data_IF_666859827900
#
_entry.id   IF_666859827900
#
_cell.length_a   1.000
_cell.length_b   1.000
_cell.length_c   1.000
_cell.angle_alpha   90.00
_cell.angle_beta   90.00
_cell.angle_gamma   90.00
#
_symmetry.space_group_name_H-M   'P 1'
#
loop_
_entity.id
_entity.type
_entity.pdbx_description
1 polymer ?
#
# COMPACT_ATOMS: atom_id res chain seq x y z
N UNK A 1 11.09 -39.79 -78.42
CA UNK A 1 11.23 -38.46 -78.33
C UNK A 1 11.16 -38.00 -76.99
N UNK A 2 12.33 -37.30 -76.25
CA UNK A 2 12.19 -36.83 -74.78
C UNK A 2 12.10 -35.65 -74.65
N UNK A 3 10.90 -34.79 -74.21
CA UNK A 3 10.81 -33.88 -72.99
C UNK A 3 9.61 -34.09 -72.11
N UNK A 4 10.25 -34.12 -71.00
CA UNK A 4 10.54 -33.10 -69.64
C UNK A 4 8.76 -32.68 -69.91
N UNK A 5 8.49 -32.80 -68.63
CA UNK A 5 7.38 -32.30 -67.87
C UNK A 5 7.92 -32.03 -66.27
N UNK A 6 8.92 -31.71 -66.23
CA UNK A 6 9.69 -31.98 -65.00
C UNK A 6 9.23 -30.72 -63.75
N UNK A 7 8.58 -30.12 -64.39
CA UNK A 7 8.32 -28.16 -63.59
C UNK A 7 7.31 -28.48 -62.48
N UNK A 8 6.41 -29.01 -62.75
CA UNK A 8 5.11 -29.05 -62.19
C UNK A 8 5.07 -29.50 -60.30
N UNK A 9 6.18 -30.07 -60.07
CA UNK A 9 6.15 -30.78 -58.64
C UNK A 9 6.80 -30.10 -57.22
N UNK A 10 7.57 -28.80 -57.92
CA UNK A 10 8.27 -27.89 -57.14
C UNK A 10 7.64 -26.72 -56.08
N UNK A 11 5.98 -26.81 -56.91
CA UNK A 11 5.13 -25.69 -56.37
C UNK A 11 4.43 -26.03 -54.69
N UNK A 12 4.56 -26.82 -54.38
CA UNK A 12 3.77 -27.18 -52.62
C UNK A 12 4.94 -27.25 -51.70
N UNK A 13 6.22 -27.09 -51.63
CA UNK A 13 6.87 -27.20 -50.56
C UNK A 13 6.89 -25.84 -49.53
N UNK A 14 5.93 -25.74 -49.12
CA UNK A 14 5.83 -24.62 -47.92
C UNK A 14 7.20 -24.36 -47.18
N UNK A 15 7.97 -23.72 -46.54
CA UNK A 15 8.58 -23.31 -46.35
C UNK A 15 8.58 -23.56 -44.96
N UNK A 16 9.87 -24.54 -44.02
CA UNK A 16 9.90 -24.82 -42.84
C UNK A 16 9.26 -23.85 -41.32
N UNK A 17 9.78 -22.53 -41.77
CA UNK A 17 9.49 -21.78 -40.85
C UNK A 17 7.87 -20.89 -40.63
N UNK A 18 7.03 -21.16 -42.06
CA UNK A 18 5.73 -20.74 -42.70
C UNK A 18 4.91 -22.24 -41.57
N UNK A 19 5.39 -23.61 -41.85
CA UNK A 19 4.57 -24.53 -40.92
C UNK A 19 4.67 -24.27 -39.27
N UNK A 20 5.80 -24.00 -39.44
CA UNK A 20 6.07 -23.52 -37.60
C UNK A 20 5.88 -22.83 -37.07
N UNK A 21 5.48 -21.50 -37.96
CA UNK A 21 4.38 -19.94 -37.85
C UNK A 21 3.11 -21.03 -37.59
N UNK A 22 2.68 -21.45 -38.82
CA UNK A 22 1.05 -21.77 -38.85
C UNK A 22 0.51 -22.63 -37.35
N UNK A 23 1.77 -23.64 -37.20
CA UNK A 23 1.23 -24.40 -35.74
C UNK A 23 1.42 -23.62 -34.19
N UNK A 24 2.49 -22.99 -34.55
CA UNK A 24 2.55 -21.71 -33.08
C UNK A 24 1.14 -21.00 -33.39
N UNK A 25 0.91 -20.03 -33.82
CA UNK A 25 -0.29 -19.63 -34.29
C UNK A 25 -1.24 -20.08 -33.75
N UNK A 26 -1.29 -21.34 -34.08
CA UNK A 26 -2.71 -22.20 -33.85
C UNK A 26 -3.02 -22.79 -32.01
N UNK A 27 -1.53 -23.32 -31.76
CA UNK A 27 -1.69 -23.71 -30.49
C UNK A 27 -1.77 -23.53 -29.42
N UNK A 28 -0.45 -22.31 -29.76
CA UNK A 28 -0.25 -20.81 -28.94
C UNK A 28 -0.36 -19.78 -29.39
N UNK A 29 -1.34 -19.23 -29.69
CA UNK A 29 -1.74 -17.70 -30.38
C UNK A 29 -1.12 -16.44 -29.70
N UNK A 30 0.06 -16.12 -29.99
CA UNK A 30 0.52 -14.71 -29.34
C UNK A 30 -0.77 -13.53 -28.79
N UNK A 31 -0.82 -13.44 -27.70
CA UNK A 31 -1.72 -12.56 -26.76
C UNK A 31 -1.82 -11.72 -27.97
N UNK A 32 -3.02 -10.72 -28.36
CA UNK A 32 -3.04 -9.73 -29.12
C UNK A 32 -2.69 -8.29 -27.84
N UNK A 33 -2.15 -7.26 -28.80
CA UNK A 33 -1.39 -6.16 -27.66
C UNK A 33 -2.50 -5.73 -26.89
N UNK A 34 -4.25 -5.58 -27.03
CA UNK A 34 -5.09 -5.03 -26.03
C UNK A 34 -5.04 -6.43 -24.92
N UNK A 35 -5.02 -7.66 -25.47
CA UNK A 35 -5.30 -8.02 -23.96
C UNK A 35 -3.54 -8.64 -23.40
N UNK A 36 -2.56 -7.95 -23.87
CA UNK A 36 -1.31 -8.05 -23.14
C UNK A 36 -1.33 -6.87 -22.16
N UNK A 37 -1.77 -6.13 -22.61
CA UNK A 37 -2.15 -4.37 -22.01
C UNK A 37 -3.15 -4.76 -21.10
N UNK A 38 -4.63 -5.79 -21.49
CA UNK A 38 -5.20 -5.64 -19.94
C UNK A 38 -4.95 -6.27 -19.41
N UNK A 39 -3.97 -7.63 -19.23
CA UNK A 39 -3.11 -8.82 -18.21
C UNK A 39 -2.11 -7.27 -18.09
N UNK A 40 -1.45 -6.97 -18.08
CA UNK A 40 -0.48 -6.11 -17.73
C UNK A 40 -1.43 -5.30 -16.42
N UNK A 41 -2.46 -4.18 -17.03
CA UNK A 41 -2.80 -3.11 -16.20
C UNK A 41 -4.12 -4.11 -14.93
N UNK A 42 -4.21 -5.14 -15.16
CA UNK A 42 -5.13 -5.25 -14.07
C UNK A 42 -4.25 -6.52 -13.13
N UNK A 43 -3.07 -6.77 -13.38
CA UNK A 43 -1.79 -7.19 -12.74
C UNK A 43 -1.54 -6.35 -11.02
N UNK A 44 -2.70 -6.13 -10.12
CA UNK A 44 -2.26 -6.24 -9.01
C UNK A 44 -1.09 -7.21 -8.23
N UNK A 45 -0.66 -6.70 -7.17
CA UNK A 45 0.16 -7.17 -6.18
C UNK A 45 -0.76 -8.30 -5.29
N UNK A 46 0.09 -9.74 -5.31
CA UNK A 46 -1.27 -11.02 -4.66
C UNK A 46 -0.86 -10.62 -3.07
N UNK A 47 -1.79 -11.43 -1.85
CA UNK A 47 -1.44 -11.55 -1.10
C UNK A 47 -0.02 -12.32 -0.51
N UNK A 48 0.42 -11.70 0.49
CA UNK A 48 2.03 -12.18 0.59
C UNK A 48 2.88 -12.90 -0.26
N UNK A 49 2.48 -11.86 -1.44
CA UNK A 49 3.41 -11.71 -2.61
C UNK A 49 4.83 -10.47 -1.97
N UNK A 50 6.19 -10.86 -2.48
CA UNK A 50 7.04 -9.66 -2.41
C UNK A 50 7.02 -8.52 -3.08
N UNK A 51 7.53 -7.35 -2.87
CA UNK A 51 7.39 -6.48 -3.91
C UNK A 51 9.09 -6.90 -5.60
N UNK A 52 9.57 -7.95 -4.73
CA UNK A 52 10.59 -8.03 -6.00
C UNK A 52 9.91 -8.99 -6.39
N UNK A 53 8.90 -10.29 -6.59
CA UNK A 53 8.36 -11.19 -6.50
C UNK A 53 6.69 -10.31 -7.69
N UNK A 54 6.68 -9.60 -7.35
CA UNK A 54 5.37 -8.33 -8.02
C UNK A 54 6.26 -7.70 -9.34
N UNK A 55 7.09 -7.48 -8.70
CA UNK A 55 7.91 -6.48 -10.07
C UNK A 55 8.38 -7.54 -11.12
N UNK A 56 8.85 -8.03 -10.63
CA UNK A 56 8.81 -9.86 -11.77
C UNK A 56 7.98 -10.05 -12.61
N UNK A 57 6.71 -10.15 -12.04
CA UNK A 57 5.80 -10.42 -13.03
C UNK A 57 5.22 -9.73 -13.41
N UNK A 58 5.12 -8.29 -13.19
CA UNK A 58 4.61 -6.92 -13.91
C UNK A 58 6.42 -7.11 -15.48
N UNK A 59 7.19 -7.24 -15.18
CA UNK A 59 8.27 -7.40 -16.24
C UNK A 59 7.91 -8.67 -17.08
N UNK A 60 7.26 -9.40 -16.36
CA UNK A 60 6.83 -11.18 -17.19
C UNK A 60 5.37 -10.43 -18.27
N UNK A 61 4.43 -9.62 -17.53
CA UNK A 61 3.15 -9.58 -18.50
C UNK A 61 3.51 -8.38 -19.17
N UNK A 62 4.68 -7.62 -18.95
CA UNK A 62 5.07 -6.51 -20.14
C UNK A 62 5.45 -7.05 -21.46
N UNK A 63 6.45 -8.31 -21.67
CA UNK A 63 6.50 -9.09 -22.76
C UNK A 63 5.93 -8.76 -24.01
N UNK A 64 4.62 -8.95 -24.36
CA UNK A 64 3.72 -8.67 -24.90
C UNK A 64 3.17 -7.45 -25.35
N UNK A 65 3.27 -6.67 -24.12
CA UNK A 65 2.69 -4.90 -24.55
C UNK A 65 3.04 -4.37 -26.03
N UNK A 66 4.37 -4.69 -25.87
CA UNK A 66 4.97 -3.39 -26.63
C UNK A 66 4.98 -1.72 -26.57
N UNK A 67 4.86 -2.13 -25.39
CA UNK A 67 5.37 -0.20 -24.81
C UNK A 67 6.60 0.50 -25.72
N UNK A 68 6.39 1.76 -25.61
CA UNK A 68 7.28 2.56 -25.77
C UNK A 68 8.33 2.86 -25.11
N UNK A 69 7.67 3.64 -23.97
CA UNK A 69 8.40 3.35 -22.62
C UNK A 69 7.46 2.32 -21.49
N UNK A 70 8.44 1.65 -21.73
CA UNK A 70 8.35 0.69 -20.57
C UNK A 70 8.28 0.59 -19.18
N UNK A 71 9.55 1.91 -18.98
CA UNK A 71 9.86 1.92 -17.47
C UNK A 71 8.80 2.67 -16.62
N UNK A 72 7.78 3.33 -17.46
CA UNK A 72 7.15 4.32 -17.16
C UNK A 72 5.60 3.60 -17.14
N UNK A 73 5.60 2.56 -17.96
CA UNK A 73 4.07 1.86 -17.52
C UNK A 73 4.60 0.28 -16.52
N UNK A 74 5.94 0.33 -15.89
CA UNK A 74 6.46 -0.47 -15.17
C UNK A 74 5.75 0.30 -13.46
N UNK A 75 6.29 1.71 -13.83
CA UNK A 75 6.17 2.51 -12.39
C UNK A 75 4.71 2.74 -12.64
N UNK A 76 3.74 3.05 -13.21
CA UNK A 76 2.54 3.52 -13.35
C UNK A 76 1.84 1.55 -13.04
N UNK A 77 2.03 1.31 -12.79
CA UNK A 77 1.71 -0.05 -12.52
C UNK A 77 2.36 -0.74 -11.31
N UNK A 78 3.47 -0.38 -11.04
CA UNK A 78 3.79 -0.28 -9.37
C UNK A 78 3.04 1.01 -8.38
N UNK A 79 2.73 1.84 -9.13
CA UNK A 79 2.29 2.86 -7.68
C UNK A 79 0.40 2.63 -7.70
N UNK A 80 -0.03 1.89 -8.87
CA UNK A 80 -1.26 1.85 -8.88
C UNK A 80 -1.58 0.42 -8.44
N UNK A 81 -0.97 -0.44 -8.64
CA UNK A 81 -0.85 -1.84 -7.86
C UNK A 81 -0.58 -2.75 -7.30
N UNK A 82 0.31 -1.92 -6.21
CA UNK A 82 0.97 -2.38 -4.57
C UNK A 82 -0.57 -2.46 -3.91
N UNK A 83 -0.22 -3.42 -2.83
CA UNK A 83 -1.65 -3.61 -1.78
C UNK A 83 -1.09 -2.59 -0.60
N UNK A 84 -0.05 -1.84 -0.24
CA UNK A 84 0.22 -0.93 0.54
C UNK A 84 -0.52 0.43 0.11
N UNK A 85 -1.74 1.08 0.55
CA UNK A 85 -2.26 1.91 0.37
C UNK A 85 -1.54 3.05 0.63
N UNK A 86 -0.72 2.88 1.92
CA UNK A 86 0.15 4.34 2.45
C UNK A 86 1.43 4.17 1.81
N UNK A 87 2.17 3.35 1.11
CA UNK A 87 2.94 3.40 0.18
C UNK A 87 2.43 3.75 -1.28
N UNK A 88 1.62 3.38 -1.67
CA UNK A 88 0.59 4.14 -3.00
C UNK A 88 0.03 6.09 -3.16
N UNK A 89 -0.16 6.15 -1.65
CA UNK A 89 -0.26 7.79 -1.51
C UNK A 89 0.94 8.39 -1.49
N UNK A 90 2.02 7.58 -0.58
CA UNK A 90 3.70 8.06 -0.40
C UNK A 90 4.31 8.33 -2.04
N UNK A 91 4.00 7.22 -3.25
CA UNK A 91 4.33 7.63 -4.28
C UNK A 91 3.81 8.51 -5.21
N UNK A 92 2.46 8.53 -4.80
CA UNK A 92 1.70 9.40 -5.84
C UNK A 92 2.02 10.63 -5.38
N UNK A 93 2.60 11.16 -3.79
CA UNK A 93 3.01 12.69 -3.78
C UNK A 93 4.64 13.12 -4.62
N UNK A 94 4.85 12.64 -5.10
CA UNK A 94 6.35 12.48 -5.95
C UNK A 94 6.16 12.62 -6.99
N UNK A 95 6.92 14.16 -7.07
CA UNK A 95 6.58 14.80 -8.58
C UNK A 95 7.56 14.07 -9.25
N UNK A 96 8.99 13.80 -8.76
CA UNK A 96 10.20 13.32 -9.67
C UNK A 96 10.18 11.77 -9.50
N UNK A 97 9.27 11.10 -9.46
CA UNK A 97 8.99 9.51 -9.03
C UNK A 97 9.70 9.01 -10.62
N UNK A 98 10.54 7.55 -10.50
CA UNK A 98 11.18 7.17 -11.50
C UNK A 98 11.08 5.47 -10.74
N UNK A 99 10.84 4.64 -12.09
CA UNK A 99 11.02 3.03 -11.78
C UNK A 99 11.32 2.48 -10.64
N UNK A 100 13.37 3.00 -10.85
CA UNK A 100 13.75 2.93 -9.72
C UNK A 100 13.31 3.21 -8.32
N UNK A 101 13.03 4.45 -8.01
CA UNK A 101 12.69 4.83 -6.71
C UNK A 101 11.69 4.43 -6.40
N UNK A 102 10.83 4.06 -7.06
CA UNK A 102 9.32 3.29 -7.23
C UNK A 102 9.41 1.72 -6.45
N UNK A 103 10.70 1.51 -6.79
CA UNK A 103 10.93 -0.20 -6.24
C UNK A 103 11.39 0.14 -5.15
N UNK A 104 12.87 0.87 -5.15
CA UNK A 104 13.19 1.07 -3.31
C UNK A 104 12.16 1.36 -2.45
N UNK A 105 11.50 2.52 -2.53
CA UNK A 105 10.37 2.84 -1.62
C UNK A 105 9.55 1.67 -1.23
N UNK A 106 9.26 0.84 -1.99
CA UNK A 106 8.53 -0.01 -1.93
C UNK A 106 9.07 -0.97 -1.57
N UNK A 107 9.90 -1.88 -1.60
CA UNK A 107 11.14 -2.89 -1.34
C UNK A 107 11.26 -1.98 0.83
N UNK A 108 11.75 -0.76 0.68
CA UNK A 108 12.03 -0.55 2.24
C UNK A 108 10.08 -0.48 2.95
N UNK A 109 8.89 0.07 2.36
CA UNK A 109 8.14 -0.23 3.05
C UNK A 109 8.09 -1.44 3.39
N UNK A 110 8.23 -2.18 2.57
CA UNK A 110 7.89 -4.03 2.97
C UNK A 110 8.74 -4.13 4.40
N UNK A 111 9.72 -3.90 3.83
CA UNK A 111 11.20 -4.24 4.94
C UNK A 111 11.00 -3.31 6.36
N UNK A 112 10.44 -2.24 6.31
CA UNK A 112 9.77 -1.21 7.52
C UNK A 112 8.82 -1.95 8.20
N UNK A 113 7.79 -2.31 7.36
CA UNK A 113 6.31 -3.31 7.61
C UNK A 113 6.93 -4.57 8.71
N UNK A 114 7.49 -5.72 7.68
CA UNK A 114 8.51 -6.54 8.34
C UNK A 114 8.75 -5.94 9.86
N UNK A 115 9.75 -5.39 9.83
CA UNK A 115 10.17 -4.87 11.38
C UNK A 115 9.33 -4.22 12.45
N UNK A 116 8.69 -3.51 11.46
CA UNK A 116 7.28 -2.86 12.47
C UNK A 116 6.63 -4.36 13.34
N UNK A 117 6.16 -4.98 12.87
CA UNK A 117 5.81 -6.33 13.06
C UNK A 117 6.13 -7.09 14.04
N UNK A 118 8.03 -7.27 14.01
CA UNK A 118 8.46 -7.68 14.84
C UNK A 118 8.58 -7.17 16.07
N UNK A 119 8.59 -6.20 16.01
CA UNK A 119 8.58 -5.15 17.43
C UNK A 119 7.44 -5.39 18.06
N UNK A 120 6.26 -5.12 17.62
CA UNK A 120 4.84 -5.34 18.23
C UNK A 120 4.56 -7.07 18.65
N UNK A 121 5.29 -7.88 18.01
CA UNK A 121 5.21 -9.28 18.59
C UNK A 121 6.17 -9.20 19.74
N UNK A 122 7.32 -8.32 19.81
CA UNK A 122 8.34 -8.58 20.83
C UNK A 122 8.27 -7.75 22.13
N UNK A 123 6.80 -6.81 21.87
CA UNK A 123 6.13 -5.57 23.02
C UNK A 123 5.46 -6.16 23.87
N UNK A 124 4.77 -7.56 23.45
CA UNK A 124 3.32 -8.03 23.58
C UNK A 124 3.94 -8.12 25.44
N UNK A 125 2.90 -7.94 26.62
CA UNK A 125 3.17 -7.77 27.59
C UNK A 125 2.73 -9.07 28.39
N UNK A 126 4.30 -9.74 28.92
CA UNK A 126 3.52 -11.20 29.78
C UNK A 126 2.31 -10.84 30.66
N UNK A 127 1.44 -11.81 30.36
CA UNK A 127 0.50 -11.62 31.73
C UNK A 127 0.85 -11.79 32.88
N UNK A 128 -0.40 -11.25 33.65
CA UNK A 128 -0.15 -10.77 35.09
C UNK A 128 1.48 -10.95 36.06
N UNK A 129 1.16 -9.68 36.35
CA UNK A 129 2.11 -9.73 37.52
C UNK A 129 1.06 -9.55 38.73
N UNK A 130 1.13 -10.40 39.70
CA UNK A 130 0.26 -10.49 40.70
C UNK A 130 0.39 -9.16 41.34
N UNK A 131 -0.94 -8.24 41.61
CA UNK A 131 -0.72 -6.61 42.43
C UNK A 131 -0.01 -6.85 44.06
N UNK A 132 1.13 -6.81 43.86
CA UNK A 132 1.61 -7.11 45.35
C UNK A 132 1.16 -5.84 46.21
N UNK A 133 0.34 -6.28 47.34
CA UNK A 133 0.17 -5.61 48.11
C UNK A 133 0.63 -4.36 48.69
N UNK A 134 1.16 -2.90 48.41
CA UNK A 134 1.99 -1.85 49.23
C UNK A 134 0.52 -1.16 50.44
N UNK A 135 1.18 -1.71 51.47
CA UNK A 135 0.71 -0.90 52.88
C UNK A 135 0.96 0.33 52.22
N UNK A 136 -0.27 0.89 52.25
CA UNK A 136 -0.17 2.54 53.22
C UNK A 136 -0.34 3.00 54.56
N UNK A 137 0.78 3.49 54.99
CA UNK A 137 0.81 3.62 56.33
C UNK A 137 0.67 5.35 56.18
N UNK A 138 -0.63 5.67 56.83
CA UNK A 138 -0.84 7.36 57.03
C UNK A 138 0.25 7.54 57.84
N UNK A 139 0.94 8.82 57.75
CA UNK A 139 1.70 9.51 58.66
C UNK A 139 1.51 11.17 58.56
N UNK A 140 0.77 11.73 59.03
CA UNK A 140 0.54 13.13 59.52
C UNK A 140 1.84 13.82 60.19
N UNK A 141 1.97 15.22 59.56
CA UNK A 141 2.63 16.13 60.25
C UNK A 141 2.41 17.49 59.50
N UNK A 142 2.32 18.56 59.37
CA UNK A 142 2.45 19.76 59.08
C UNK A 142 4.53 20.23 58.79
N UNK A 143 4.70 21.37 58.74
CA UNK A 143 4.06 23.00 58.84
C UNK A 143 5.23 23.86 57.73
N UNK A 144 5.24 24.83 57.67
CA UNK A 144 5.73 26.22 57.65
C UNK A 144 7.06 25.79 56.96
N UNK A 145 7.95 27.16 56.29
CA UNK A 145 7.57 28.60 55.61
C UNK A 145 8.76 28.80 54.91
N UNK A 146 8.89 29.94 54.58
CA UNK A 146 9.53 31.27 53.89
C UNK A 146 9.77 30.56 52.46
N UNK A 147 9.67 31.56 51.37
CA UNK A 147 10.56 33.20 51.01
C UNK A 147 12.01 33.54 50.52
N UNK A 148 12.30 34.11 49.75
CA UNK A 148 11.56 35.53 48.74
C UNK A 148 11.68 34.95 47.41
N UNK A 149 11.61 35.87 46.64
CA UNK A 149 10.67 36.49 46.64
C UNK A 149 10.68 36.75 44.28
N UNK A 150 10.09 38.26 44.67
CA UNK A 150 10.13 38.90 42.82
C UNK A 150 10.49 38.19 41.43
N UNK A 151 9.77 38.13 40.21
CA UNK A 151 9.53 39.62 39.75
C UNK A 151 8.00 38.64 38.46
N UNK A 152 7.28 39.65 38.09
CA UNK A 152 5.72 39.36 37.59
C UNK A 152 5.68 39.60 35.96
N UNK A 153 4.74 38.85 35.31
CA UNK A 153 4.08 39.80 34.38
C UNK A 153 2.39 38.74 33.92
N UNK A 154 1.46 38.97 33.53
CA UNK A 154 0.26 38.06 33.36
C UNK A 154 0.03 37.54 32.66
N UNK A 155 -0.94 36.55 32.08
CA UNK A 155 -2.21 37.38 32.16
C UNK A 155 -3.16 35.76 31.98
N UNK A 156 -3.97 35.29 33.02
CA UNK A 156 -4.84 34.44 33.57
C UNK A 156 -5.82 33.75 32.82
N UNK A 157 -5.71 32.95 32.92
CA UNK A 157 -7.12 31.73 33.18
C UNK A 157 -7.61 30.65 34.21
N UNK A 158 -8.29 30.84 34.88
CA UNK A 158 -8.18 30.13 36.14
C UNK A 158 -9.37 29.02 36.34
N UNK A 159 -9.05 27.93 36.58
CA UNK A 159 -10.48 27.18 36.91
C UNK A 159 -11.55 27.28 37.62
N UNK A 160 -12.84 27.75 37.61
CA UNK A 160 -13.74 27.46 38.37
C UNK A 160 -15.12 26.34 38.23
N UNK A 161 -14.47 25.09 39.60
CA UNK A 161 -15.76 24.25 39.64
C UNK A 161 -16.89 25.24 40.41
N UNK A 162 -17.83 24.78 39.27
CA UNK A 162 -19.53 24.48 39.92
C UNK A 162 -20.61 23.29 39.40
N UNK A 163 -21.24 22.99 40.15
CA UNK A 163 -21.99 22.28 39.70
C UNK A 163 -23.63 22.36 39.21
N UNK A 164 -23.85 21.79 38.84
CA UNK A 164 -25.72 21.35 38.51
C UNK A 164 -26.40 22.35 37.44
N UNK A 165 -26.14 21.71 36.12
CA UNK A 165 -27.92 21.51 35.48
C UNK A 165 -28.99 22.28 35.06
N UNK A 166 -28.99 22.53 33.73
CA UNK A 166 -30.10 22.47 33.39
C UNK A 166 -30.27 21.77 31.49
N UNK A 167 -31.26 21.51 31.17
CA UNK A 167 -31.23 20.68 29.85
C UNK A 167 -30.93 20.64 28.82
N UNK A 168 -30.68 19.46 28.47
CA UNK A 168 -29.53 19.49 26.86
C UNK A 168 -30.23 19.24 25.73
N UNK A 169 -29.59 19.28 24.73
CA UNK A 169 -29.71 18.65 23.38
C UNK A 169 -28.59 17.77 22.78
N UNK A 170 -28.84 16.55 22.54
CA UNK A 170 -27.86 15.66 22.05
C UNK A 170 -27.62 16.17 20.77
N UNK A 171 -26.39 16.31 19.84
CA UNK A 171 -25.74 16.60 18.83
C UNK A 171 -25.88 15.09 18.21
N UNK A 172 -26.07 15.41 16.68
CA UNK A 172 -25.97 14.40 16.10
C UNK A 172 -25.13 13.45 15.76
N UNK A 173 -24.43 12.15 16.16
CA UNK A 173 -23.57 11.16 16.09
C UNK A 173 -22.99 11.40 14.68
N UNK A 174 -24.41 11.30 13.69
CA UNK A 174 -23.95 11.06 12.06
C UNK A 174 -23.04 12.54 11.72
N UNK A 175 -23.84 13.83 11.83
CA UNK A 175 -23.44 14.96 11.54
C UNK A 175 -23.64 16.31 12.15
N UNK A 176 -23.52 16.40 13.51
CA UNK A 176 -23.04 16.98 14.17
C UNK A 176 -23.84 18.78 14.50
N UNK A 177 -24.86 18.24 14.01
CA UNK A 177 -26.30 19.28 13.66
C UNK A 177 -26.83 19.12 15.85
N UNK A 178 -27.69 20.09 16.08
CA UNK A 178 -28.68 19.89 17.49
C UNK A 178 -29.84 18.84 16.67
N UNK A 179 -30.17 17.80 16.55
CA UNK A 179 -31.02 17.00 16.35
C UNK A 179 -30.70 15.78 16.75
N UNK A 180 -31.75 14.74 17.23
CA UNK A 180 -31.81 13.63 17.71
C UNK A 180 -31.73 12.98 16.05
N UNK A 181 -30.91 11.77 16.09
CA UNK A 181 -30.43 11.39 14.86
C UNK A 181 -31.86 10.46 13.97
N UNK A 182 -32.75 10.07 14.47
CA UNK A 182 -33.99 10.25 14.01
C UNK A 182 -35.18 10.91 13.48
N UNK A 183 -34.13 12.21 13.24
CA UNK A 183 -34.37 13.25 12.10
C UNK A 183 -33.10 13.89 11.67
N UNK A 184 -32.61 12.95 11.22
CA UNK A 184 -30.86 13.65 10.04
C UNK A 184 -31.43 13.26 9.14
#
# INVERSE_FOLDING_TARGET
MSRENSGELEQLATPWDTIQEKICNHYAPKPSKIAAHHAFYHRNQAEGESINNYTTALRQAARHCKFRDLDGALMDQIVCGVRDIHLQWRLLAKPDLTLQKAIEEAVASEAAERSAQEICKASSPRLAREPVPVHHEEASSNEASSSEDDDVHQTKREHRKFQQKSKGQQECAGCGGNHSHAKC
#
